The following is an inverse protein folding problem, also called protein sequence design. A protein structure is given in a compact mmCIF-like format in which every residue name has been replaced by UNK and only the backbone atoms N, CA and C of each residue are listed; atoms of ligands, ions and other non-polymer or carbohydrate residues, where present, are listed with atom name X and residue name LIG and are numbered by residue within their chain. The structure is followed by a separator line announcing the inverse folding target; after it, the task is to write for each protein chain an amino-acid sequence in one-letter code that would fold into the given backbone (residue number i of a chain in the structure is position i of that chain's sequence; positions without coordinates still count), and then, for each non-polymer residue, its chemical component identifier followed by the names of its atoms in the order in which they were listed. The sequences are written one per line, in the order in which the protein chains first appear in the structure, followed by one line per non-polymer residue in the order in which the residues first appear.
data_IF_998793697200
#
_entry.id   IF_998793697200
#
_cell.length_a   1.000
_cell.length_b   1.000
_cell.length_c   1.000
_cell.angle_alpha   90.00
_cell.angle_beta   90.00
_cell.angle_gamma   90.00
#
_symmetry.space_group_name_H-M   'P 1'
#
loop_
_entity.id
_entity.type
_entity.pdbx_description
1 polymer ?
#
# COMPACT_ATOMS: atom_id res chain seq x y z
N UNK A 1 8.14 15.63 -7.94
CA UNK A 1 8.45 16.43 -8.55
C UNK A 1 9.65 16.59 -8.64
N UNK A 2 10.35 16.21 -10.22
CA UNK A 2 11.71 16.35 -10.46
C UNK A 2 12.20 17.44 -10.02
N UNK A 3 13.32 17.52 -9.49
CA UNK A 3 13.81 18.71 -8.68
C UNK A 3 14.24 19.86 -10.08
N UNK A 4 14.49 19.51 -10.91
CA UNK A 4 13.86 20.51 -12.48
C UNK A 4 13.03 21.01 -12.38
N UNK A 5 11.65 20.63 -11.80
CA UNK A 5 10.33 21.19 -12.31
C UNK A 5 10.16 22.25 -11.31
N UNK A 6 10.83 22.60 -10.26
CA UNK A 6 10.23 23.71 -9.57
C UNK A 6 10.70 25.24 -10.07
N UNK A 7 9.27 25.87 -10.10
CA UNK A 7 9.40 26.67 -11.35
C UNK A 7 9.52 28.20 -10.76
N UNK A 8 10.30 28.38 -9.56
CA UNK A 8 11.11 29.45 -8.61
C UNK A 8 12.10 29.26 -7.58
N UNK A 9 13.43 28.77 -8.56
CA UNK A 9 14.46 28.75 -7.92
C UNK A 9 14.72 27.51 -6.14
N UNK A 10 13.84 26.41 -6.14
CA UNK A 10 14.32 25.42 -5.82
C UNK A 10 15.38 24.59 -6.26
N UNK A 11 16.24 24.06 -5.72
CA UNK A 11 17.36 23.51 -5.73
C UNK A 11 17.45 21.86 -5.55
N UNK A 12 16.41 21.56 -5.33
CA UNK A 12 16.27 20.43 -4.41
C UNK A 12 15.31 19.92 -4.29
N UNK A 13 15.22 18.43 -4.20
CA UNK A 13 14.19 17.27 -4.94
C UNK A 13 12.93 17.74 -3.79
N UNK A 14 11.83 17.68 -4.13
CA UNK A 14 10.68 17.98 -3.40
C UNK A 14 10.37 17.06 -2.38
N UNK A 15 10.67 15.84 -2.78
CA UNK A 15 10.64 14.42 -2.05
C UNK A 15 12.62 14.47 -1.28
N UNK A 16 12.32 14.60 -0.01
CA UNK A 16 13.24 14.19 0.82
C UNK A 16 13.81 12.35 0.63
N UNK A 17 14.96 12.30 0.46
CA UNK A 17 15.54 10.97 0.23
C UNK A 17 15.61 10.48 1.86
N UNK A 18 14.15 10.29 2.33
CA UNK A 18 14.43 9.64 3.57
C UNK A 18 13.82 8.04 3.92
N UNK A 19 14.24 6.94 4.45
CA UNK A 19 13.51 5.72 4.24
C UNK A 19 12.67 5.64 4.94
N UNK A 20 11.09 4.93 4.44
CA UNK A 20 9.77 4.67 5.13
C UNK A 20 10.77 3.45 5.44
N UNK A 21 9.77 3.07 6.70
CA UNK A 21 9.76 2.36 7.93
C UNK A 21 8.50 1.57 8.23
N UNK A 22 8.61 0.12 7.83
CA UNK A 22 6.80 -0.31 8.50
C UNK A 22 7.50 -1.57 9.80
N UNK A 23 6.50 -1.30 10.83
CA UNK A 23 6.61 -2.28 11.64
C UNK A 23 5.59 -3.46 11.76
N UNK A 24 5.90 -4.89 12.05
CA UNK A 24 4.66 -5.49 11.78
C UNK A 24 4.75 -6.47 13.06
N UNK A 25 3.80 -6.34 14.14
CA UNK A 25 3.34 -7.26 14.83
C UNK A 25 2.18 -8.21 14.52
N UNK A 26 2.27 -9.89 14.81
CA UNK A 26 1.20 -10.48 14.69
C UNK A 26 0.94 -11.87 15.42
N UNK A 27 0.36 -11.92 15.11
CA UNK A 27 0.27 -13.52 16.24
C UNK A 27 -0.70 -14.62 15.12
N UNK A 28 -0.41 -16.15 15.16
CA UNK A 28 -1.07 -17.27 15.05
C UNK A 28 -1.20 -18.10 15.99
N UNK A 29 -3.04 -18.68 16.04
CA UNK A 29 -3.38 -19.48 17.16
C UNK A 29 -4.14 -20.43 16.47
N UNK A 30 -4.27 -22.17 17.17
CA UNK A 30 -4.90 -22.65 16.85
C UNK A 30 -5.80 -23.11 17.93
N UNK A 31 -7.35 -22.43 17.50
CA UNK A 31 -8.54 -22.59 18.33
C UNK A 31 -8.93 -24.03 18.76
N UNK A 32 -8.58 -24.98 18.02
CA UNK A 32 -9.10 -26.23 18.04
C UNK A 32 -8.98 -27.30 19.24
N UNK A 33 -8.70 -26.50 20.22
CA UNK A 33 -8.41 -27.09 21.97
C UNK A 33 -9.74 -26.48 22.36
N UNK A 34 -10.08 -25.40 22.07
CA UNK A 34 -11.32 -24.46 22.59
C UNK A 34 -13.00 -24.61 21.77
N UNK A 35 -12.38 -25.61 20.67
CA UNK A 35 -13.80 -25.87 19.63
C UNK A 35 -14.11 -26.95 19.72
N UNK A 36 -15.22 -27.65 19.53
CA UNK A 36 -16.22 -28.78 19.18
C UNK A 36 -15.69 -28.81 17.49
N UNK A 37 -15.51 -28.46 16.76
CA UNK A 37 -15.34 -28.75 15.68
C UNK A 37 -14.15 -29.87 15.26
N UNK A 38 -14.49 -30.89 14.09
CA UNK A 38 -13.58 -32.11 13.88
C UNK A 38 -12.68 -30.96 12.92
N UNK A 39 -13.08 -30.21 12.15
CA UNK A 39 -11.74 -29.25 11.47
C UNK A 39 -11.07 -28.42 12.07
N UNK A 40 -9.79 -28.15 12.12
CA UNK A 40 -8.78 -26.96 12.86
C UNK A 40 -9.77 -25.83 12.30
N UNK A 41 -9.27 -24.78 13.30
CA UNK A 41 -10.07 -23.93 13.51
C UNK A 41 -8.54 -22.87 13.65
N UNK A 42 -8.09 -21.96 12.85
CA UNK A 42 -7.05 -20.83 13.04
C UNK A 42 -7.58 -19.90 13.50
N UNK A 43 -6.99 -18.62 14.34
CA UNK A 43 -7.25 -17.34 14.38
C UNK A 43 -5.89 -16.53 14.40
N UNK A 44 -5.67 -15.75 13.68
CA UNK A 44 -4.07 -14.51 13.46
C UNK A 44 -5.14 -13.25 13.78
N UNK A 45 -4.10 -12.68 14.03
CA UNK A 45 -3.88 -10.81 13.86
C UNK A 45 -2.83 -10.63 13.38
N UNK A 46 -2.47 -9.32 12.63
CA UNK A 46 -1.55 -8.88 12.28
C UNK A 46 -1.93 -6.92 12.66
N UNK A 47 -1.25 -6.25 13.38
CA UNK A 47 -1.07 -4.74 13.17
C UNK A 47 0.18 -4.36 12.28
N UNK A 48 0.38 -3.14 11.79
CA UNK A 48 1.22 -2.70 10.93
C UNK A 48 1.06 -1.27 11.59
N UNK A 49 2.10 -0.67 11.67
CA UNK A 49 2.38 0.77 11.69
C UNK A 49 3.70 1.19 10.41
N UNK A 50 2.73 1.85 9.88
CA UNK A 50 3.82 2.44 8.58
C UNK A 50 4.43 4.02 8.79
N UNK A 51 5.82 3.68 8.58
CA UNK A 51 6.10 5.43 8.68
C UNK A 51 6.63 6.01 7.35
N UNK A 52 5.39 6.27 6.23
CA UNK A 52 5.98 6.86 5.46
C UNK A 52 7.52 7.87 5.72
N UNK A 53 8.11 8.09 4.92
CA UNK A 53 9.13 9.31 4.66
C UNK A 53 8.26 10.96 4.82
N UNK A 54 8.71 12.09 5.25
CA UNK A 54 8.22 13.33 5.82
C UNK A 54 7.53 13.56 4.01
N UNK A 55 6.50 13.33 3.58
CA UNK A 55 5.78 13.61 2.55
C UNK A 55 5.45 15.30 2.84
N UNK A 56 5.90 16.17 3.01
CA UNK A 56 5.47 17.21 2.75
C UNK A 56 4.20 17.72 1.35
N UNK A 57 3.34 17.91 1.55
CA UNK A 57 2.43 19.09 0.48
C UNK A 57 3.07 20.54 1.21
N UNK A 58 3.89 20.93 0.33
CA UNK A 58 4.23 22.24 1.07
C UNK A 58 3.56 23.26 -0.20
N UNK A 59 2.92 24.26 0.42
CA UNK A 59 1.74 24.94 -0.03
C UNK A 59 2.89 25.91 -0.10
N UNK A 60 3.65 26.66 -1.15
CA UNK A 60 4.28 28.12 -0.41
C UNK A 60 2.76 28.86 -1.17
N UNK A 61 2.66 29.71 0.23
CA UNK A 61 1.64 30.51 -0.03
C UNK A 61 2.66 32.21 -0.79
N UNK A 62 2.30 32.63 -1.73
CA UNK A 62 2.68 33.72 -2.33
C UNK A 62 2.99 35.06 -1.43
N UNK A 63 2.61 35.02 -0.51
CA UNK A 63 2.25 36.12 0.51
C UNK A 63 3.10 35.96 1.69
N UNK A 64 3.47 34.86 2.31
CA UNK A 64 4.32 34.62 3.49
C UNK A 64 5.48 34.04 2.93
N UNK A 65 6.46 34.37 3.41
CA UNK A 65 7.79 34.18 2.68
C UNK A 65 8.36 32.78 4.07
N UNK A 66 7.50 32.08 5.24
CA UNK A 66 7.08 31.14 5.74
C UNK A 66 6.42 30.23 5.39
N UNK A 67 6.54 29.38 4.05
CA UNK A 67 5.38 28.37 3.72
C UNK A 67 5.02 27.52 5.14
N UNK A 68 3.59 27.35 4.79
CA UNK A 68 2.66 26.26 6.01
C UNK A 68 3.10 24.97 5.74
N UNK A 69 3.99 24.87 6.62
CA UNK A 69 4.04 22.90 6.09
C UNK A 69 3.49 22.47 7.13
N UNK A 70 2.78 21.76 6.36
CA UNK A 70 2.03 20.41 6.74
C UNK A 70 2.61 19.34 6.90
N UNK A 71 3.50 19.08 8.07
CA UNK A 71 4.00 17.49 8.56
C UNK A 71 3.43 16.75 8.64
N UNK A 72 2.82 16.49 8.21
CA UNK A 72 1.80 14.76 8.22
C UNK A 72 2.89 13.58 8.51
N UNK A 73 3.20 13.66 9.46
CA UNK A 73 3.98 12.42 10.14
C UNK A 73 3.28 11.41 9.99
N UNK A 74 2.31 10.77 8.91
CA UNK A 74 1.75 9.79 8.81
C UNK A 74 1.76 8.48 9.26
N UNK A 75 1.48 7.72 9.96
CA UNK A 75 1.82 6.46 10.40
C UNK A 75 0.45 5.61 10.38
N UNK A 76 0.24 5.65 9.18
CA UNK A 76 -1.23 4.31 8.69
C UNK A 76 -1.01 2.97 9.81
N UNK A 77 -1.87 3.42 10.60
CA UNK A 77 -2.43 2.08 11.53
C UNK A 77 -2.98 1.08 10.87
N UNK A 78 -2.74 -0.62 10.49
CA UNK A 78 -3.84 -1.15 10.12
C UNK A 78 -4.05 -2.20 10.95
N UNK A 79 -5.27 -2.50 11.20
CA UNK A 79 -5.39 -4.47 12.15
C UNK A 79 -5.69 -5.69 10.71
N UNK A 80 -5.31 -6.41 10.62
CA UNK A 80 -5.95 -7.39 10.32
C UNK A 80 -6.79 -8.10 11.30
N UNK A 81 -7.62 -8.84 11.21
CA UNK A 81 -8.01 -10.04 12.21
C UNK A 81 -8.66 -11.10 11.41
N UNK A 82 -8.50 -12.01 10.60
CA UNK A 82 -8.67 -13.06 10.41
C UNK A 82 -8.95 -14.81 11.23
N UNK A 83 -9.55 -15.15 10.85
CA UNK A 83 -9.88 -16.50 10.93
C UNK A 83 -9.70 -17.56 9.32
N UNK A 84 -9.39 -18.89 9.30
CA UNK A 84 -9.57 -20.00 8.69
C UNK A 84 -9.58 -21.14 9.48
N UNK A 85 -9.99 -22.03 8.67
CA UNK A 85 -10.37 -23.48 8.91
C UNK A 85 -10.53 -24.17 7.56
N UNK A 86 -10.02 -25.78 7.58
CA UNK A 86 -10.87 -26.25 6.92
C UNK A 86 -12.07 -26.90 6.45
N UNK A 87 -13.00 -26.53 5.27
CA UNK A 87 -14.27 -27.26 5.30
C UNK A 87 -14.08 -28.40 4.74
N UNK A 88 -13.07 -29.56 3.84
CA UNK A 88 -13.09 -30.23 3.41
C UNK A 88 -12.09 -30.69 3.59
N UNK A 89 -11.42 -31.71 3.43
CA UNK A 89 -9.90 -32.22 3.38
C UNK A 89 -9.15 -31.93 2.32
N UNK A 90 -8.39 -30.90 2.59
CA UNK A 90 -7.56 -30.59 1.97
C UNK A 90 -8.32 -29.22 0.77
N UNK A 91 -8.66 -28.57 1.65
CA UNK A 91 -9.50 -27.29 1.19
C UNK A 91 -9.59 -26.47 2.15
N UNK A 92 -9.09 -25.37 2.39
CA UNK A 92 -8.78 -24.26 3.61
C UNK A 92 -9.48 -22.64 2.68
N UNK A 93 -10.41 -22.51 3.70
CA UNK A 93 -11.02 -21.12 3.59
C UNK A 93 -10.82 -20.43 4.71
N UNK A 94 -10.17 -18.49 4.44
CA UNK A 94 -10.47 -17.77 5.20
C UNK A 94 -10.94 -16.65 5.56
N UNK A 95 -11.22 -15.60 5.99
CA UNK A 95 -11.52 -14.69 6.01
C UNK A 95 -10.90 -13.86 7.32
N UNK A 96 -10.87 -11.99 6.50
CA UNK A 96 -9.93 -11.46 7.44
C UNK A 96 -10.32 -10.22 7.16
N UNK A 97 -10.66 -9.25 8.21
CA UNK A 97 -11.38 -8.02 8.26
C UNK A 97 -10.11 -7.14 8.40
N UNK A 98 -9.61 -6.13 7.20
CA UNK A 98 -8.60 -5.04 7.54
C UNK A 98 -9.50 -3.87 8.13
N UNK A 99 -8.72 -3.45 8.96
CA UNK A 99 -9.08 -2.12 9.65
C UNK A 99 -8.19 -1.41 9.59
N UNK A 100 -8.65 -0.05 8.74
CA UNK A 100 -7.46 1.34 8.72
C UNK A 100 -7.86 2.73 9.29
N UNK A 101 -7.77 3.47 9.36
CA UNK A 101 -8.42 4.73 9.59
C UNK A 101 -8.33 5.94 8.81
N UNK A 102 -9.51 6.47 8.38
CA UNK A 102 -9.27 7.73 7.90
C UNK A 102 -9.47 8.90 8.72
N UNK A 103 -9.45 9.86 8.12
CA UNK A 103 -8.87 11.18 8.97
C UNK A 103 -9.84 12.13 7.90
N UNK A 104 -10.59 13.15 9.26
CA UNK A 104 -11.45 13.96 8.99
C UNK A 104 -10.70 15.33 9.46
N UNK A 105 -10.17 16.45 9.38
CA UNK A 105 -9.61 17.46 9.68
C UNK A 105 -10.63 18.76 9.36
N UNK A 106 -10.81 19.33 10.71
CA UNK A 106 -11.68 20.72 10.60
C UNK A 106 -10.99 21.63 10.38
N UNK A 107 -10.24 22.96 9.99
CA UNK A 107 -9.40 23.71 9.94
C UNK A 107 -10.86 25.14 9.80
N UNK A 108 -10.46 26.04 11.12
CA UNK A 108 -11.26 27.66 11.76
C UNK A 108 -9.94 28.30 11.59
N UNK A 109 -10.33 29.39 10.44
CA UNK A 109 -9.12 30.03 10.93
C UNK A 109 -9.86 32.04 10.89
N UNK A 110 -9.45 32.50 11.75
CA UNK A 110 -9.82 33.94 11.41
C UNK A 110 -8.97 34.58 11.31
N UNK A 111 -8.71 35.65 9.52
CA UNK A 111 -7.59 36.26 9.58
C UNK A 111 -8.49 37.98 8.84
N UNK A 112 -7.17 38.88 9.07
CA UNK A 112 -7.70 40.03 8.94
C UNK A 112 -7.53 40.28 7.67
N UNK A 113 -7.42 41.90 7.10
CA UNK A 113 -7.75 42.02 5.63
C UNK A 113 -5.96 42.15 5.41
N UNK A 114 -5.04 42.20 6.27
CA UNK A 114 -3.20 42.43 5.98
C UNK A 114 -2.96 41.01 5.94
N UNK A 115 -3.78 40.20 6.22
CA UNK A 115 -3.21 38.58 6.14
C UNK A 115 -2.53 37.48 7.59
N UNK A 116 -3.07 38.66 8.79
CA UNK A 116 -2.46 38.08 10.34
C UNK A 116 -3.76 37.24 10.48
N UNK A 117 -3.49 35.73 10.48
CA UNK A 117 -4.44 35.36 11.69
C UNK A 117 -4.50 35.46 13.29
N UNK A 118 -5.65 35.83 13.60
CA UNK A 118 -5.89 35.86 15.01
C UNK A 118 -6.56 34.77 15.83
N UNK A 119 -6.88 34.00 15.23
CA UNK A 119 -7.09 32.24 15.56
C UNK A 119 -7.13 31.77 14.36
N UNK A 120 -6.51 30.32 15.17
CA UNK A 120 -6.69 29.25 14.31
C UNK A 120 -7.15 27.70 15.23
N UNK A 121 -7.96 27.23 14.91
CA UNK A 121 -8.35 25.81 15.22
C UNK A 121 -8.27 25.01 14.35
N UNK A 122 -7.30 23.36 14.70
CA UNK A 122 -7.62 22.10 13.71
C UNK A 122 -8.45 21.18 14.82
N UNK A 123 -9.03 20.07 14.17
CA UNK A 123 -9.65 19.27 14.73
C UNK A 123 -9.16 18.46 14.06
N UNK A 124 -9.01 17.16 14.59
CA UNK A 124 -8.96 15.91 13.60
C UNK A 124 -9.47 15.01 14.31
N UNK A 125 -10.19 14.13 13.74
CA UNK A 125 -10.98 13.13 14.04
C UNK A 125 -10.71 11.78 12.99
N UNK A 126 -10.16 10.55 13.46
CA UNK A 126 -10.05 9.18 12.80
C UNK A 126 -11.07 8.61 12.49
N UNK A 127 -11.53 7.43 11.57
CA UNK A 127 -13.37 6.66 11.65
C UNK A 127 -12.08 5.66 11.34
N UNK A 128 -12.95 4.26 11.68
CA UNK A 128 -12.20 2.82 11.73
C UNK A 128 -12.99 2.63 9.60
N UNK A 129 -12.04 2.49 8.76
CA UNK A 129 -12.68 1.43 7.67
C UNK A 129 -12.41 0.33 7.84
N UNK A 130 -13.23 -0.48 7.56
CA UNK A 130 -13.22 -1.59 7.86
C UNK A 130 -12.97 -2.63 5.95
N UNK A 131 -12.28 -3.28 5.64
CA UNK A 131 -12.47 -4.24 4.17
C UNK A 131 -12.19 -5.75 4.27
N UNK A 132 -13.12 -6.66 3.65
CA UNK A 132 -12.64 -7.70 3.37
C UNK A 132 -11.66 -8.51 2.64
N UNK A 133 -10.60 -9.31 3.39
CA UNK A 133 -10.14 -10.39 2.39
C UNK A 133 -10.80 -11.56 2.55
N UNK A 134 -10.62 -12.60 1.59
CA UNK A 134 -11.31 -13.65 1.38
C UNK A 134 -10.03 -14.46 1.04
N UNK A 135 -10.00 -15.52 1.15
CA UNK A 135 -8.73 -16.74 1.05
C UNK A 135 -9.41 -18.24 0.48
N UNK A 136 -9.43 -19.51 -0.33
CA UNK A 136 -9.35 -20.87 -0.92
C UNK A 136 -7.97 -20.84 -0.91
N UNK A 137 -7.51 -22.34 -0.55
CA UNK A 137 -6.51 -23.16 -0.65
C UNK A 137 -6.92 -24.44 -0.68
N UNK A 138 -6.64 -24.88 -1.89
CA UNK A 138 -6.84 -26.57 -2.52
C UNK A 138 -5.45 -27.24 -2.41
N UNK A 139 -5.31 -28.01 -1.70
CA UNK A 139 -4.15 -29.70 -1.44
C UNK A 139 -4.70 -30.42 -2.39
N UNK A 140 -4.38 -30.32 -3.52
CA UNK A 140 -4.86 -31.58 -4.31
C UNK A 140 -4.41 -32.79 -4.25
N UNK A 141 -3.60 -33.13 -3.69
CA UNK A 141 -2.82 -34.69 -3.03
C UNK A 141 -3.90 -35.11 -1.72
N UNK A 142 -4.33 -34.00 -0.78
CA UNK A 142 -5.55 -34.36 -0.03
C UNK A 142 -6.67 -34.22 -0.75
N UNK A 143 -7.09 -33.63 -1.07
CA UNK A 143 -8.49 -33.50 -2.22
C UNK A 143 -8.85 -34.69 -2.27
N UNK A 144 -7.69 -35.21 -3.42
CA UNK A 144 -8.37 -36.09 -4.62
C UNK A 144 -7.61 -37.48 -4.42
N UNK A 145 -6.87 -37.62 -3.51
CA UNK A 145 -6.16 -38.80 -3.30
C UNK A 145 -6.13 -39.16 -1.96
N UNK A 146 -6.37 -38.64 -0.99
CA UNK A 146 -6.38 -39.20 0.48
C UNK A 146 -5.13 -38.92 1.14
N UNK A 147 -3.91 -37.84 0.33
CA UNK A 147 -2.73 -37.89 1.26
C UNK A 147 -1.74 -38.96 1.01
N UNK A 148 -2.35 -40.29 -0.46
CA UNK A 148 -1.18 -40.62 -0.91
C UNK A 148 -0.63 -40.36 -2.02
N UNK A 149 0.73 -41.41 -2.29
CA UNK A 149 1.13 -41.10 -3.71
C UNK A 149 0.36 -40.78 -4.62
N UNK A 150 0.13 -39.75 -5.44
CA UNK A 150 -0.81 -39.39 -6.83
C UNK A 150 0.30 -38.31 -7.88
N UNK A 151 -0.26 -38.31 -8.55
CA UNK A 151 0.04 -37.60 -9.66
C UNK A 151 0.05 -36.20 -9.38
N UNK A 152 -1.08 -35.67 -8.32
CA UNK A 152 -1.32 -34.56 -7.91
C UNK A 152 -0.02 -33.87 -6.60
N UNK A 153 0.90 -35.21 -6.30
CA UNK A 153 1.46 -34.70 -4.73
C UNK A 153 2.32 -33.44 -4.83
N UNK A 154 2.17 -32.38 -3.94
CA UNK A 154 3.22 -31.34 -3.91
C UNK A 154 2.54 -30.13 -4.93
N UNK A 155 1.27 -30.36 -5.35
CA UNK A 155 0.49 -29.28 -5.92
C UNK A 155 -0.41 -28.79 -4.96
N UNK A 156 -0.40 -27.49 -4.90
CA UNK A 156 -1.30 -26.59 -4.36
C UNK A 156 -1.73 -25.21 -4.97
N UNK A 157 -3.23 -24.74 -5.01
CA UNK A 157 -3.34 -23.80 -5.76
C UNK A 157 -4.40 -22.71 -4.29
N UNK A 158 -4.36 -21.37 -4.46
CA UNK A 158 -4.72 -20.64 -3.89
C UNK A 158 -5.26 -19.88 -4.26
N UNK A 159 -6.78 -18.94 -4.22
CA UNK A 159 -7.34 -18.04 -4.58
C UNK A 159 -7.66 -17.15 -3.66
N UNK A 160 -7.00 -15.47 -3.62
CA UNK A 160 -7.47 -14.61 -2.69
C UNK A 160 -8.17 -13.45 -3.81
N UNK A 161 -9.14 -13.18 -2.50
CA UNK A 161 -9.62 -11.23 -3.02
C UNK A 161 -9.40 -10.71 -1.45
N UNK A 162 -8.97 -9.46 -2.04
CA UNK A 162 -8.67 -8.10 -1.28
C UNK A 162 -9.60 -6.97 -1.37
N UNK A 163 -10.36 -6.46 -0.89
CA UNK A 163 -11.60 -5.71 -1.58
C UNK A 163 -10.36 -4.39 -1.01
N UNK A 164 -11.30 -3.18 -2.24
CA UNK A 164 -10.10 -1.92 -2.18
C UNK A 164 -10.26 -1.40 -0.88
N UNK A 165 -9.06 -0.32 -0.82
CA UNK A 165 -8.99 0.15 0.43
C UNK A 165 -8.32 1.63 0.06
N UNK A 166 -9.30 2.88 0.56
CA UNK A 166 -8.83 4.01 0.43
C UNK A 166 -8.66 4.82 1.83
N UNK A 167 -7.19 5.66 1.59
CA UNK A 167 -7.43 6.57 2.95
C UNK A 167 -7.48 8.02 2.54
N UNK A 168 -8.77 8.55 2.76
CA UNK A 168 -8.94 9.95 2.68
C UNK A 168 -8.71 11.16 3.61
N UNK A 169 -8.31 11.97 3.74
CA UNK A 169 -8.44 13.59 4.19
C UNK A 169 -9.70 14.16 3.41
N UNK A 170 -10.41 14.51 4.63
CA UNK A 170 -11.04 15.55 4.52
C UNK A 170 -10.87 16.95 5.33
N UNK A 171 -10.74 17.93 4.27
CA UNK A 171 -10.16 18.78 5.43
C UNK A 171 -11.47 20.07 5.27
N UNK A 172 -12.47 20.38 5.93
CA UNK A 172 -12.96 21.52 5.90
C UNK A 172 -12.60 23.05 6.42
N UNK A 173 -12.06 23.85 5.64
CA UNK A 173 -11.51 25.26 6.21
C UNK A 173 -12.54 26.37 6.41
N UNK A 174 -13.04 26.88 7.42
CA UNK A 174 -14.07 27.71 7.49
C UNK A 174 -12.84 29.07 7.74
N UNK A 175 -13.12 30.67 6.68
CA UNK A 175 -12.38 31.34 6.99
C UNK A 175 -13.39 32.83 6.89
N UNK A 176 -13.05 33.56 8.58
CA UNK A 176 -13.98 34.72 8.25
C UNK A 176 -12.67 35.61 8.06
N UNK A 177 -12.92 36.80 7.24
CA UNK A 177 -12.50 37.81 7.24
C UNK A 177 -13.41 39.26 7.58
N UNK A 178 -13.48 40.14 8.66
CA UNK A 178 -14.38 41.18 9.29
C UNK A 178 -14.08 41.99 8.00
N UNK A 179 -15.40 42.09 7.90
CA UNK A 179 -16.00 43.72 6.84
C UNK A 179 -15.51 43.38 5.03
N UNK A 180 -15.46 41.64 4.71
CA UNK A 180 -15.34 41.84 3.22
C UNK A 180 -16.12 40.07 3.51
N UNK A 181 -15.95 39.00 4.26
CA UNK A 181 -16.42 38.08 4.53
C UNK A 181 -17.06 37.85 6.13
N UNK A 182 -17.96 38.46 6.61
CA UNK A 182 -18.44 38.50 7.65
C UNK A 182 -18.77 36.70 8.13
N UNK A 183 -19.57 36.52 9.44
CA UNK A 183 -19.45 35.28 10.09
C UNK A 183 -21.21 34.79 9.34
N UNK A 184 -21.23 33.67 8.48
CA UNK A 184 -20.98 32.77 8.62
C UNK A 184 -19.00 31.81 8.49
N UNK A 185 -18.73 33.11 7.28
CA UNK A 185 -17.59 33.17 6.77
C UNK A 185 -17.77 32.45 5.04
N UNK A 186 -16.90 31.86 4.88
CA UNK A 186 -16.40 31.27 4.20
C UNK A 186 -15.53 30.34 4.04
N UNK A 187 -16.94 29.00 3.52
CA UNK A 187 -16.38 27.26 3.71
C UNK A 187 -15.73 26.73 2.43
N UNK A 188 -14.44 26.26 2.91
CA UNK A 188 -13.48 25.79 1.71
C UNK A 188 -13.37 24.01 2.09
N UNK A 189 -14.52 23.29 1.31
CA UNK A 189 -14.05 21.94 1.83
C UNK A 189 -12.86 20.81 0.58
N UNK A 190 -12.16 20.82 1.13
CA UNK A 190 -10.57 19.98 0.34
C UNK A 190 -10.71 18.13 0.31
N UNK A 191 -11.14 17.62 -0.02
CA UNK A 191 -10.78 16.10 -0.15
C UNK A 191 -9.28 16.03 -0.93
N UNK A 192 -9.12 15.24 -0.17
CA UNK A 192 -7.53 14.22 -1.00
C UNK A 192 -7.62 13.31 -0.24
N UNK A 193 -7.34 12.11 -1.73
CA UNK A 193 -7.11 10.87 -1.57
C UNK A 193 -5.69 10.47 -1.17
N UNK A 194 -5.76 10.01 -0.27
CA UNK A 194 -4.04 9.90 -0.04
C UNK A 194 -3.68 8.34 -0.20
N UNK A 195 -4.06 7.55 -0.23
CA UNK A 195 -3.93 6.72 -0.45
C UNK A 195 -4.82 5.69 -1.09
N UNK A 196 -4.96 5.18 -2.41
CA UNK A 196 -5.69 3.85 -2.95
C UNK A 196 -5.35 2.69 -2.83
N UNK A 197 -5.79 2.02 -2.75
CA UNK A 197 -5.64 0.30 -3.02
C UNK A 197 -6.69 -0.20 -3.71
N UNK A 198 -6.90 -0.59 -5.02
CA UNK A 198 -7.76 -1.33 -6.01
C UNK A 198 -8.07 -2.30 -5.28
N UNK A 199 -9.17 -3.16 -5.67
CA UNK A 199 -9.81 -4.46 -4.92
C UNK A 199 -8.56 -5.69 -6.38
N UNK A 200 -7.72 -6.21 -5.26
CA UNK A 200 -6.97 -7.42 -6.00
C UNK A 200 -8.03 -8.69 -5.97
N UNK A 201 -7.60 -9.44 -6.61
CA UNK A 201 -7.74 -10.85 -7.25
C UNK A 201 -6.56 -11.41 -7.08
N UNK A 202 -5.97 -12.53 -6.72
CA UNK A 202 -5.09 -13.19 -7.13
C UNK A 202 -5.14 -14.67 -6.49
N UNK A 203 -4.76 -15.33 -8.17
CA UNK A 203 -4.74 -16.71 -8.20
C UNK A 203 -3.18 -17.37 -8.04
N UNK A 204 -3.27 -18.37 -7.18
CA UNK A 204 -1.36 -18.82 -7.16
C UNK A 204 -1.66 -20.32 -7.09
N UNK A 205 -0.25 -20.75 -7.95
CA UNK A 205 -0.41 -22.15 -7.89
C UNK A 205 1.36 -22.67 -7.46
N UNK A 206 1.26 -23.97 -6.39
CA UNK A 206 2.55 -23.81 -6.26
C UNK A 206 2.90 -25.26 -6.31
N UNK A 207 4.25 -26.04 -6.47
CA UNK A 207 4.69 -27.12 -6.73
C UNK A 207 5.62 -27.31 -5.46
N UNK A 208 5.38 -27.73 -4.63
CA UNK A 208 6.57 -28.31 -3.36
C UNK A 208 7.13 -29.56 -3.45
N UNK A 209 8.54 -29.96 -3.62
CA UNK A 209 9.18 -30.98 -3.52
C UNK A 209 9.80 -30.82 -1.80
N UNK A 210 10.57 -32.01 -1.43
CA UNK A 210 11.02 -31.86 0.15
C UNK A 210 12.18 -30.84 0.52
N UNK A 211 12.96 -30.45 -1.01
CA UNK A 211 14.24 -29.16 -0.56
C UNK A 211 13.46 -28.69 -1.49
N UNK A 212 12.75 -28.40 -2.45
CA UNK A 212 12.62 -26.82 -3.11
C UNK A 212 10.53 -26.90 -3.34
N UNK A 213 10.25 -25.78 -3.23
CA UNK A 213 9.25 -24.59 -4.13
C UNK A 213 8.98 -23.84 -5.20
N UNK A 214 8.57 -24.12 -6.03
CA UNK A 214 7.92 -23.19 -6.83
C UNK A 214 6.80 -22.72 -6.67
N UNK A 215 6.21 -21.26 -6.68
CA UNK A 215 5.25 -20.99 -7.23
C UNK A 215 4.91 -19.46 -8.37
N UNK A 216 3.95 -19.95 -9.06
CA UNK A 216 3.44 -18.76 -9.92
C UNK A 216 2.11 -18.46 -9.27
N UNK A 217 2.20 -16.50 -9.38
CA UNK A 217 0.97 -16.11 -8.60
C UNK A 217 0.43 -15.04 -9.70
N UNK A 218 -0.67 -14.97 -10.13
CA UNK A 218 -1.12 -14.00 -11.65
C UNK A 218 -2.28 -12.94 -10.71
N UNK A 219 -1.48 -11.60 -10.18
CA UNK A 219 -2.48 -11.26 -9.21
C UNK A 219 -3.35 -9.69 -10.22
N UNK A 220 -4.20 -9.61 -10.27
CA UNK A 220 -5.76 -8.89 -10.99
C UNK A 220 -5.66 -7.74 -9.94
N UNK A 221 -5.24 -6.55 -10.72
CA UNK A 221 -6.08 -5.06 -10.06
C UNK A 221 -6.93 -4.31 -10.45
N UNK A 222 -8.17 -3.87 -9.78
CA UNK A 222 -8.79 -3.04 -11.00
C UNK A 222 -8.95 -1.41 -10.48
N UNK A 223 -7.76 -1.12 -10.71
CA UNK A 223 -7.32 0.26 -10.93
C UNK A 223 -8.41 1.42 -11.80
N UNK A 224 -9.03 0.54 -13.06
CA UNK A 224 -10.29 1.51 -12.93
C UNK A 224 -11.32 1.93 -12.65
N UNK A 225 -11.51 1.62 -11.33
CA UNK A 225 -12.16 1.97 -10.29
C UNK A 225 -11.69 3.82 -9.69
N UNK A 226 -10.63 3.74 -9.68
CA UNK A 226 -10.18 4.93 -9.50
C UNK A 226 -10.54 6.37 -10.11
N UNK A 227 -10.58 6.10 -11.44
CA UNK A 227 -10.85 6.86 -12.47
C UNK A 227 -11.91 7.49 -12.39
N UNK A 228 -13.02 6.52 -11.95
CA UNK A 228 -14.24 7.00 -11.12
C UNK A 228 -14.47 7.91 -10.30
N UNK A 229 -13.31 7.40 -9.21
CA UNK A 229 -13.53 8.21 -8.06
C UNK A 229 -13.20 9.87 -8.49
N UNK A 230 -12.22 10.09 -9.49
CA UNK A 230 -11.54 10.93 -9.83
C UNK A 230 -12.48 11.92 -10.87
N UNK A 231 -13.40 11.26 -11.24
CA UNK A 231 -14.08 12.13 -12.15
C UNK A 231 -15.62 12.60 -11.38
N UNK A 232 -15.85 12.51 -10.10
CA UNK A 232 -16.71 13.01 -9.07
C UNK A 232 -15.52 14.08 -8.50
N UNK A 233 -14.13 14.74 -8.57
CA UNK A 233 -13.43 15.36 -8.26
C UNK A 233 -14.22 16.92 -8.43
N UNK A 234 -13.53 18.25 -7.73
CA UNK A 234 -13.84 19.28 -8.33
C UNK A 234 -12.33 19.94 -8.79
N UNK A 235 -11.27 19.35 -8.76
CA UNK A 235 -9.95 19.64 -9.44
C UNK A 235 -10.21 18.59 -10.80
N UNK A 236 -10.58 19.96 -12.39
CA UNK A 236 -9.72 19.36 -12.67
C UNK A 236 -9.16 18.63 -13.68
N UNK A 237 -7.95 19.21 -13.38
CA UNK A 237 -7.05 18.06 -13.85
C UNK A 237 -6.71 16.69 -13.25
N UNK A 238 -7.31 16.35 -11.88
CA UNK A 238 -7.69 14.90 -11.35
C UNK A 238 -8.28 14.62 -12.06
N UNK A 239 -9.82 15.26 -12.50
CA UNK A 239 -10.39 14.05 -13.55
C UNK A 239 -9.83 13.81 -14.63
N UNK A 240 -9.21 14.04 -15.30
CA UNK A 240 -8.62 13.93 -16.79
C UNK A 240 -7.68 12.57 -16.66
N UNK A 241 -6.99 12.44 -15.22
CA UNK A 241 -6.07 11.15 -14.96
C UNK A 241 -7.35 9.96 -15.40
N UNK A 242 -6.77 8.67 -16.10
CA UNK A 242 -7.59 7.46 -16.48
C UNK A 242 -6.42 6.31 -16.11
N UNK A 243 -7.03 5.64 -15.60
CA UNK A 243 -6.36 4.08 -15.07
C UNK A 243 -7.27 3.01 -15.22
N UNK A 244 -5.77 2.25 -16.09
CA UNK A 244 -6.59 0.60 -16.35
C UNK A 244 -6.20 -0.10 -15.50
N UNK A 245 -6.61 -1.21 -15.66
CA UNK A 245 -6.48 -2.74 -14.50
C UNK A 245 -5.56 -3.28 -15.45
N UNK A 246 -4.48 -4.00 -14.43
CA UNK A 246 -3.44 -4.32 -14.64
C UNK A 246 -3.46 -5.85 -14.27
N UNK A 247 -2.42 -6.32 -14.86
CA UNK A 247 -2.32 -7.87 -14.35
C UNK A 247 -0.80 -8.27 -13.98
N UNK A 248 -0.16 -8.99 -12.46
CA UNK A 248 1.24 -8.39 -12.33
C UNK A 248 1.43 -10.53 -11.94
N UNK A 249 2.59 -10.79 -12.83
CA UNK A 249 2.56 -12.25 -12.96
C UNK A 249 4.03 -12.07 -11.82
N UNK A 250 4.00 -12.81 -11.01
CA UNK A 250 5.08 -13.44 -10.09
C UNK A 250 5.30 -15.05 -9.67
N UNK A 251 7.40 -15.04 -9.63
CA UNK A 251 7.61 -16.09 -10.16
C UNK A 251 8.18 -16.45 -8.56
N UNK A 252 7.74 -17.28 -7.83
CA UNK A 252 9.05 -17.62 -6.91
C UNK A 252 9.27 -18.76 -6.38
N UNK A 253 10.82 -19.16 -5.99
CA UNK A 253 11.41 -20.53 -5.76
C UNK A 253 11.93 -20.51 -4.08
N UNK A 254 11.69 -21.53 -3.48
CA UNK A 254 12.49 -21.95 -2.17
C UNK A 254 13.09 -23.02 -2.28
N UNK A 255 14.42 -22.62 -1.90
CA UNK A 255 15.14 -24.29 -1.59
C UNK A 255 15.72 -24.24 -0.24
N UNK A 256 15.02 -25.54 0.49
CA UNK A 256 16.03 -25.71 1.91
C UNK A 256 16.99 -26.64 1.41
N UNK A 257 18.50 -25.32 1.86
CA UNK A 257 19.93 -25.98 1.95
C UNK A 257 20.19 -26.90 2.43
N UNK A 258 19.48 -27.03 4.07
CA UNK A 258 19.12 -28.14 5.01
C UNK A 258 18.26 -27.72 6.41
N UNK A 259 18.45 -28.58 7.47
CA UNK A 259 16.97 -28.03 8.15
C UNK A 259 17.52 -26.87 9.17
N UNK A 260 18.24 -26.01 8.80
CA UNK A 260 18.13 -24.73 9.69
C UNK A 260 18.05 -23.56 8.37
N UNK A 261 18.83 -23.71 7.14
CA UNK A 261 18.66 -22.39 6.19
C UNK A 261 17.87 -22.76 5.37
N UNK A 262 17.44 -22.22 4.71
CA UNK A 262 16.07 -21.73 3.80
C UNK A 262 16.53 -20.90 2.83
N UNK A 263 16.67 -21.07 1.66
CA UNK A 263 16.79 -19.61 0.62
C UNK A 263 15.26 -18.99 -0.39
N UNK A 264 15.25 -18.27 -0.24
CA UNK A 264 14.01 -17.82 -1.49
C UNK A 264 14.56 -16.67 -2.33
N UNK A 265 14.03 -17.09 -3.19
CA UNK A 265 14.06 -15.66 -4.49
C UNK A 265 13.04 -15.67 -5.17
N UNK A 266 12.39 -14.38 -5.91
CA UNK A 266 11.60 -14.54 -7.16
C UNK A 266 11.42 -12.98 -7.48
N UNK A 267 10.76 -12.79 -8.93
CA UNK A 267 10.79 -11.74 -9.80
C UNK A 267 8.92 -11.70 -9.83
N UNK A 268 9.03 -10.20 -10.05
CA UNK A 268 7.57 -10.24 -10.59
C UNK A 268 7.53 -8.57 -11.51
N UNK A 269 6.40 -8.57 -12.32
CA UNK A 269 6.72 -7.61 -13.37
C UNK A 269 5.21 -7.33 -13.27
N UNK A 270 5.39 -5.73 -12.84
CA UNK A 270 4.17 -5.17 -12.67
C UNK A 270 4.06 -3.82 -13.46
N UNK A 271 2.99 -3.40 -14.73
CA UNK A 271 2.88 -2.94 -15.04
C UNK A 271 2.10 -1.48 -14.34
N UNK A 272 2.70 -0.10 -15.12
CA UNK A 272 1.89 0.94 -14.62
C UNK A 272 0.11 1.12 -14.66
N UNK A 273 -0.07 1.13 -14.03
CA UNK A 273 -1.98 1.09 -14.00
C UNK A 273 -1.99 2.76 -14.68
N UNK A 274 -1.13 3.25 -14.61
CA UNK A 274 -1.55 5.13 -15.21
C UNK A 274 -1.30 5.09 -16.89
N UNK A 275 -2.87 4.91 -17.55
CA UNK A 275 -2.78 5.28 -18.92
C UNK A 275 -2.60 6.42 -19.51
N UNK A 276 -1.74 6.91 -20.72
CA UNK A 276 -1.29 8.02 -21.26
C UNK A 276 0.28 8.85 -20.26
N UNK A 277 0.06 9.24 -21.38
CA UNK A 277 1.29 10.01 -21.00
C UNK A 277 1.82 11.55 -20.25
N UNK A 278 0.29 11.87 -20.17
CA UNK A 278 -0.05 13.53 -19.48
C UNK A 278 -0.55 13.56 -18.06
N UNK A 279 0.40 14.07 -17.72
CA UNK A 279 0.26 14.50 -16.21
C UNK A 279 0.18 16.15 -15.53
N UNK A 280 -0.61 16.53 -16.09
CA UNK A 280 -0.61 18.41 -15.78
C UNK A 280 -0.25 18.59 -14.64
N UNK A 281 -0.85 18.95 -13.20
CA UNK A 281 -0.42 19.61 -12.13
C UNK A 281 -0.32 18.61 -10.77
N UNK A 282 -0.84 17.72 -11.45
CA UNK A 282 -0.85 16.27 -10.46
C UNK A 282 0.21 15.02 -10.52
N UNK A 283 0.77 15.04 -9.64
CA UNK A 283 2.55 14.30 -9.25
C UNK A 283 2.05 13.08 -9.54
N UNK A 284 1.54 12.68 -10.14
CA UNK A 284 1.08 11.13 -11.02
C UNK A 284 1.84 10.55 -12.06
N UNK A 285 3.12 10.41 -11.22
CA UNK A 285 4.50 9.84 -12.29
C UNK A 285 4.68 8.77 -11.97
N UNK A 286 3.98 7.89 -13.02
CA UNK A 286 4.20 6.39 -12.42
C UNK A 286 4.74 5.45 -13.64
N UNK A 287 5.87 4.65 -13.91
CA UNK A 287 6.06 3.92 -14.71
C UNK A 287 6.08 2.60 -14.39
N UNK A 288 6.19 1.34 -15.48
CA UNK A 288 6.56 -0.17 -15.25
C UNK A 288 7.78 -0.62 -13.95
N UNK A 289 7.32 -1.77 -13.53
CA UNK A 289 8.84 -1.89 -12.71
C UNK A 289 8.85 -3.58 -12.89
N UNK A 290 10.19 -3.46 -12.56
CA UNK A 290 10.94 -4.95 -12.15
C UNK A 290 10.96 -5.01 -10.86
N UNK A 291 10.36 -6.03 -10.27
CA UNK A 291 10.74 -6.15 -8.99
C UNK A 291 11.27 -7.70 -8.78
N UNK A 292 12.78 -7.67 -7.86
CA UNK A 292 13.19 -8.95 -7.87
C UNK A 292 13.93 -9.56 -6.17
N UNK A 293 13.43 -10.48 -5.94
CA UNK A 293 13.79 -10.80 -4.25
C UNK A 293 14.17 -11.45 -3.98
N UNK A 294 15.31 -11.38 -2.66
CA UNK A 294 15.98 -12.53 -2.32
C UNK A 294 15.96 -12.55 -0.93
N UNK A 295 16.11 -14.10 -0.32
CA UNK A 295 16.06 -13.91 0.95
C UNK A 295 16.34 -15.60 1.71
N UNK A 296 16.65 -15.19 2.92
CA UNK A 296 16.79 -16.47 3.52
C UNK A 296 16.49 -16.35 5.16
N UNK A 297 16.03 -17.46 5.49
CA UNK A 297 15.42 -18.22 6.91
C UNK A 297 16.79 -18.86 7.69
N UNK A 298 17.22 -18.59 8.33
CA UNK A 298 17.24 -19.63 9.79
C UNK A 298 16.38 -20.00 10.40
N UNK A 299 16.33 -21.18 10.87
CA UNK A 299 15.59 -21.82 11.88
C UNK A 299 16.54 -22.18 13.18
N UNK A 300 16.48 -21.73 14.27
CA UNK A 300 16.86 -22.26 15.51
C UNK A 300 15.74 -23.22 16.19
N UNK A 301 16.34 -24.09 16.17
CA UNK A 301 15.61 -25.52 17.02
C UNK A 301 15.07 -25.47 18.76
N UNK A 302 16.63 -25.16 18.83
CA UNK A 302 17.25 -25.67 20.00
C UNK A 302 17.92 -24.45 20.66
N UNK A 303 17.27 -23.13 20.61
CA UNK A 303 18.27 -21.60 21.04
C UNK A 303 18.69 -21.82 22.66
N UNK A 304 19.70 -21.52 22.96
CA UNK A 304 20.30 -21.67 24.30
C UNK A 304 19.54 -20.85 25.46
N UNK A 305 18.79 -20.21 24.83
CA UNK A 305 18.31 -18.91 26.02
C UNK A 305 16.65 -18.72 26.53
N UNK A 306 16.04 -19.58 24.87
CA UNK A 306 14.64 -19.39 24.86
C UNK A 306 14.21 -20.98 24.77
N UNK A 307 12.85 -21.37 25.46
CA UNK A 307 12.25 -22.61 25.68
C UNK A 307 11.76 -22.62 24.45
N UNK A 308 11.59 -22.04 23.01
CA UNK A 308 10.88 -22.54 21.85
C UNK A 308 11.26 -22.34 20.44
N UNK A 309 11.59 -22.96 19.63
CA UNK A 309 12.40 -22.42 18.31
C UNK A 309 11.64 -21.03 17.93
N UNK A 310 13.01 -20.76 17.33
CA UNK A 310 12.88 -19.08 16.34
C UNK A 310 13.20 -19.24 15.57
N UNK A 311 12.71 -18.86 14.87
CA UNK A 311 12.73 -18.55 12.76
C UNK A 311 13.50 -16.72 12.94
N UNK A 312 14.40 -16.99 12.15
CA UNK A 312 14.90 -15.43 11.38
C UNK A 312 14.77 -15.51 10.23
N UNK A 313 14.22 -14.28 9.41
CA UNK A 313 14.20 -14.41 7.91
C UNK A 313 14.47 -12.89 8.21
N UNK A 314 15.41 -12.76 6.75
CA UNK A 314 16.11 -11.57 6.04
C UNK A 314 15.39 -11.75 4.79
N UNK A 315 15.06 -10.50 4.06
CA UNK A 315 14.83 -10.56 2.86
C UNK A 315 15.52 -8.98 1.93
N UNK A 316 15.85 -9.11 0.93
CA UNK A 316 16.13 -7.65 -0.16
C UNK A 316 15.45 -7.76 -1.20
N UNK A 317 14.47 -6.41 -1.52
CA UNK A 317 14.12 -6.73 -2.66
C UNK A 317 14.77 -5.15 -3.46
N UNK A 318 14.61 -5.57 -4.74
CA UNK A 318 15.19 -4.55 -5.61
C UNK A 318 13.77 -4.00 -6.58
N UNK A 319 13.48 -3.09 -6.78
CA UNK A 319 12.88 -2.22 -7.36
C UNK A 319 13.16 -1.51 -8.66
N UNK A 320 13.11 -1.89 -9.97
CA UNK A 320 13.77 -0.86 -11.27
C UNK A 320 12.51 -0.13 -11.46
N UNK A 321 12.18 0.68 -11.86
CA UNK A 321 11.46 1.57 -12.68
C UNK A 321 12.11 1.93 -13.54
N UNK A 322 11.07 1.91 -14.56
CA UNK A 322 11.53 1.64 -16.23
C UNK A 322 11.23 3.19 -16.72
N UNK A 323 12.31 3.95 -17.42
CA UNK A 323 12.29 5.12 -17.86
C UNK A 323 11.14 5.05 -18.51
N UNK A 324 9.90 6.62 -17.86
CA UNK A 324 9.20 7.39 -18.71
C UNK A 324 8.66 9.00 -18.73
N UNK A 325 8.81 9.08 -19.84
CA UNK A 325 8.76 10.95 -20.66
C UNK A 325 7.24 10.99 -20.47
N UNK A 326 6.62 12.12 -19.45
CA UNK A 326 5.65 12.81 -19.37
C UNK A 326 5.66 14.03 -20.01
N UNK A 327 4.15 14.44 -20.95
CA UNK A 327 3.88 15.77 -21.14
C UNK A 327 2.69 16.73 -19.78
N UNK A 328 4.09 17.80 -19.66
CA UNK A 328 3.16 18.51 -18.22
C UNK A 328 2.19 19.88 -19.32
N UNK A 329 1.45 19.64 -20.34
CA UNK A 329 0.99 20.89 -20.88
C UNK A 329 -0.53 20.74 -20.52
N UNK A 330 -1.36 21.80 -20.39
CA UNK A 330 -2.98 21.92 -20.03
C UNK A 330 -3.50 21.80 -21.55
N UNK A 331 -4.37 21.24 -21.08
CA UNK A 331 -5.23 21.20 -22.82
C UNK A 331 -6.26 21.92 -22.49
N UNK A 332 -6.54 22.96 -21.04
CA UNK A 332 -7.22 24.25 -21.20
C UNK A 332 -6.05 25.30 -21.53
N UNK A 333 -7.08 26.26 -22.91
CA UNK A 333 -6.01 27.35 -23.45
C UNK A 333 -5.91 28.25 -22.38
N UNK A 334 -6.54 28.27 -21.53
CA UNK A 334 -6.89 29.64 -20.38
C UNK A 334 -5.74 29.37 -19.19
N UNK A 335 -4.88 27.65 -19.29
CA UNK A 335 -4.07 27.76 -17.97
C UNK A 335 -2.47 27.80 -18.92
N UNK A 336 -1.75 28.72 -18.51
CA UNK A 336 -0.49 29.47 -18.84
C UNK A 336 0.41 27.94 -18.76
N UNK A 337 1.12 28.13 -20.48
CA UNK A 337 1.50 26.91 -20.52
C UNK A 337 3.05 26.45 -19.20
N UNK A 338 3.01 25.28 -18.91
CA UNK A 338 4.10 25.18 -17.79
C UNK A 338 5.08 25.21 -18.64
N UNK A 339 6.41 26.10 -17.84
CA UNK A 339 7.70 26.52 -18.91
C UNK A 339 8.52 24.74 -18.54
N UNK A 340 7.80 23.86 -18.29
CA UNK A 340 8.43 22.37 -18.54
C UNK A 340 7.29 21.35 -19.13
N UNK A 341 7.62 21.18 -20.31
CA UNK A 341 6.66 20.80 -21.62
C UNK A 341 6.94 19.32 -21.13
N UNK A 342 7.97 19.15 -20.82
CA UNK A 342 8.33 17.31 -20.63
C UNK A 342 9.03 16.82 -19.46
N UNK A 343 8.91 15.78 -18.72
CA UNK A 343 9.53 15.47 -17.40
C UNK A 343 9.93 13.91 -17.95
N UNK A 344 11.38 13.72 -17.68
CA UNK A 344 11.57 12.05 -17.46
C UNK A 344 11.39 11.58 -15.90
N UNK A 345 11.14 10.42 -15.60
CA UNK A 345 11.50 9.48 -14.49
C UNK A 345 11.78 8.26 -14.71
N UNK A 346 12.56 7.98 -13.76
CA UNK A 346 13.07 6.90 -14.09
C UNK A 346 13.53 6.41 -12.10
N UNK A 347 14.00 5.40 -11.91
CA UNK A 347 14.55 5.43 -10.50
C UNK A 347 14.33 3.89 -10.35
N UNK A 348 14.91 3.95 -8.77
CA UNK A 348 15.34 2.86 -8.31
C UNK A 348 15.00 2.32 -6.89
N UNK A 349 14.30 1.42 -6.11
CA UNK A 349 13.67 1.27 -4.95
C UNK A 349 14.52 -0.42 -3.94
N UNK A 350 14.90 0.09 -3.12
CA UNK A 350 16.08 -0.84 -2.19
C UNK A 350 15.23 -1.17 -0.94
N UNK A 351 14.52 -2.48 -0.87
CA UNK A 351 14.18 -2.63 0.38
C UNK A 351 14.44 -4.04 1.41
N UNK A 352 14.88 -3.18 2.33
CA UNK A 352 15.21 -4.40 3.11
C UNK A 352 14.30 -4.88 4.21
N UNK A 353 14.03 -5.81 4.79
CA UNK A 353 13.26 -6.56 5.89
C UNK A 353 13.52 -7.76 6.51
N UNK A 354 13.44 -7.45 7.87
CA UNK A 354 13.83 -8.92 8.89
C UNK A 354 12.37 -9.38 9.72
N UNK A 355 12.41 -10.47 10.20
CA UNK A 355 11.33 -10.95 10.69
C UNK A 355 11.75 -11.92 12.08
N UNK A 356 11.17 -11.91 12.73
CA UNK A 356 11.38 -13.17 13.90
C UNK A 356 10.18 -13.33 14.42
N UNK A 357 10.40 -15.07 14.31
CA UNK A 357 9.03 -15.84 14.54
C UNK A 357 9.64 -16.61 15.61
N UNK A 358 8.65 -16.66 16.58
CA UNK A 358 8.54 -17.85 17.80
C UNK A 358 7.31 -18.43 17.72
N UNK A 359 7.41 -19.98 18.11
CA UNK A 359 6.72 -21.17 18.14
C UNK A 359 6.41 -21.98 19.14
N UNK A 360 5.34 -20.69 19.91
CA UNK A 360 4.66 -21.91 21.37
C UNK A 360 4.02 -22.88 21.48
#
# INVERSE_FOLDING_TARGET
IPAGAAPLGRSSDVIQDTPSQQTLIGMKTNLSSLTKSEHPIYFGFIAGVEKYGEEMLAFNSSTSNSGQYFSYGRQPLFLNLGGATEILRGIDVGLTARVTLHADAELYAYTDLQGNTSLESLNVSAKPSIRPIFGLNVNWAETFCGGGDCAFDGIETALSFRGHSNTETRVEATTIIPGTIPSPGLNLAIATLDAYQPDITALGMQYRQERWRVGLTLEYQTWSDLSNEFESDTIKDQANLNFQDILIPRLGAEFRVNDMLTLTGGIALEETPLEGKRSLDVNYLDADRTLIGLGATLELRDPPVLAYPLSLSFGYQYQMIDERDFELTSTDPMVPSNPYETVNTKGDVSIFSGSLTMKF
#
